data_IF_970042640133
#
_entry.id   IF_970042640133
#
_cell.length_a   1.000
_cell.length_b   1.000
_cell.length_c   1.000
_cell.angle_alpha   90.00
_cell.angle_beta   90.00
_cell.angle_gamma   90.00
#
_symmetry.space_group_name_H-M   'P 1'
#
loop_
_entity.id
_entity.type
_entity.pdbx_description
1 polymer ?
#
# COMPACT_ATOMS: atom_id res chain seq x y z
N UNK A 1 15.11 13.26 -2.77
CA UNK A 1 14.19 14.35 -3.02
C UNK A 1 12.72 13.79 -3.26
N UNK A 2 11.90 14.03 -2.68
CA UNK A 2 10.68 13.60 -3.15
C UNK A 2 9.61 14.30 -3.25
N UNK A 3 8.98 14.14 -4.04
CA UNK A 3 7.47 15.12 -4.83
C UNK A 3 6.51 14.36 -4.61
N UNK A 4 5.28 15.01 -4.08
CA UNK A 4 4.33 14.84 -3.55
C UNK A 4 3.21 15.90 -4.69
N UNK A 5 2.90 15.27 -5.77
CA UNK A 5 1.85 15.88 -6.43
C UNK A 5 0.64 15.79 -6.04
N UNK A 6 -0.63 16.24 -6.80
CA UNK A 6 -1.43 16.57 -5.94
C UNK A 6 -1.92 16.10 -4.68
N UNK A 7 -0.55 17.22 -3.89
CA UNK A 7 -0.38 16.96 -2.62
C UNK A 7 -2.08 17.27 -1.67
N UNK A 8 -2.98 17.88 -2.12
CA UNK A 8 -4.39 18.18 -1.60
C UNK A 8 -5.15 16.55 -1.18
N UNK A 9 -4.50 15.26 -2.08
CA UNK A 9 -4.81 14.04 -1.89
C UNK A 9 -4.50 13.23 -0.33
N UNK A 10 -3.43 13.84 0.20
CA UNK A 10 -3.08 13.38 1.24
C UNK A 10 -3.47 14.08 2.66
N UNK A 11 -3.93 15.41 2.46
CA UNK A 11 -4.85 16.42 3.86
C UNK A 11 -6.12 16.26 2.96
N UNK A 12 -6.97 15.92 2.32
CA UNK A 12 -8.72 15.77 2.09
C UNK A 12 -8.92 14.68 2.95
N UNK A 13 -9.57 15.04 3.88
CA UNK A 13 -10.47 14.30 5.63
C UNK A 13 -9.42 13.35 6.02
N UNK A 14 -8.58 13.68 6.04
CA UNK A 14 -7.07 13.19 6.63
C UNK A 14 -7.26 13.29 8.16
N UNK A 15 -7.28 12.09 9.02
CA UNK A 15 -7.33 12.59 10.79
C UNK A 15 -6.13 13.33 11.02
N UNK A 16 -6.39 14.10 11.87
CA UNK A 16 -5.59 14.60 12.37
C UNK A 16 -4.16 14.22 13.19
N UNK A 17 -4.19 12.83 13.69
CA UNK A 17 -3.18 12.28 13.62
C UNK A 17 -2.47 11.73 12.55
N UNK A 18 -3.18 11.61 11.59
CA UNK A 18 -2.06 11.35 10.49
C UNK A 18 -1.51 13.15 9.87
N UNK A 19 -2.16 14.03 10.01
CA UNK A 19 -1.68 14.83 9.71
C UNK A 19 -0.39 15.56 11.06
N UNK A 20 -0.90 15.47 11.84
CA UNK A 20 0.50 16.01 13.25
C UNK A 20 1.80 14.32 12.47
N UNK A 21 1.68 13.40 12.44
CA UNK A 21 2.62 12.64 11.95
C UNK A 21 3.40 12.85 11.17
N UNK A 22 2.96 13.76 9.52
CA UNK A 22 3.00 14.31 8.41
C UNK A 22 4.03 15.81 8.79
N UNK A 23 3.68 15.99 9.93
CA UNK A 23 4.26 17.16 10.83
C UNK A 23 5.64 17.08 11.05
N UNK A 24 5.29 15.76 12.04
CA UNK A 24 6.57 15.49 12.76
C UNK A 24 7.74 15.01 11.27
N UNK A 25 7.49 14.06 10.92
CA UNK A 25 8.17 13.18 9.31
C UNK A 25 8.71 15.18 9.28
N UNK A 26 8.36 16.24 8.38
CA UNK A 26 8.84 17.14 7.70
C UNK A 26 9.85 18.08 8.19
N UNK A 27 9.21 18.15 9.77
CA UNK A 27 10.39 18.77 10.37
C UNK A 27 11.75 17.77 10.77
N UNK A 28 11.65 16.39 10.77
CA UNK A 28 12.58 15.56 10.82
C UNK A 28 13.68 15.74 9.83
N UNK A 29 12.67 15.30 8.93
CA UNK A 29 13.47 14.93 7.52
C UNK A 29 14.70 16.14 6.90
N UNK A 30 14.22 17.70 7.41
CA UNK A 30 15.25 18.99 7.30
C UNK A 30 16.89 18.39 7.68
N UNK A 31 17.05 17.75 8.92
CA UNK A 31 18.36 17.41 9.11
C UNK A 31 18.92 16.40 8.69
N UNK A 32 18.21 15.60 8.04
CA UNK A 32 18.41 14.21 7.10
C UNK A 32 19.23 14.66 5.84
N UNK A 33 18.81 15.71 5.46
CA UNK A 33 19.67 15.85 4.21
C UNK A 33 18.39 15.87 3.15
N UNK A 34 16.99 15.41 3.42
CA UNK A 34 16.16 14.80 2.72
C UNK A 34 14.79 16.13 2.17
N UNK A 35 15.13 16.91 1.06
CA UNK A 35 14.32 17.74 0.77
C UNK A 35 12.55 16.87 0.28
N UNK A 36 11.78 17.76 0.68
CA UNK A 36 9.90 17.41 -0.05
C UNK A 36 9.43 18.48 -0.15
N UNK A 37 8.60 18.74 -1.47
CA UNK A 37 7.79 19.44 -2.54
C UNK A 37 6.43 18.88 -2.39
N UNK A 38 5.67 19.53 -1.78
CA UNK A 38 4.34 19.22 -1.95
C UNK A 38 4.00 20.17 -3.31
N UNK A 39 3.12 19.75 -4.39
CA UNK A 39 2.41 20.09 -5.58
C UNK A 39 1.09 20.01 -5.34
N UNK A 40 0.48 21.21 -5.13
CA UNK A 40 -0.98 21.15 -5.54
C UNK A 40 -1.29 22.56 -6.00
N UNK A 41 -2.51 22.19 -7.22
CA UNK A 41 -3.48 23.73 -7.54
C UNK A 41 -3.60 24.69 -6.65
N UNK A 42 -3.98 24.43 -5.54
CA UNK A 42 -4.44 25.62 -4.72
C UNK A 42 -3.58 25.29 -3.26
N UNK A 43 -2.70 26.49 -2.87
CA UNK A 43 -1.80 26.41 -1.61
C UNK A 43 -2.90 26.01 -0.26
N UNK A 44 -4.37 26.51 -0.09
CA UNK A 44 -4.64 26.44 0.71
C UNK A 44 -5.58 24.76 1.09
N UNK A 45 -5.32 24.40 0.17
CA UNK A 45 -5.44 22.60 -0.09
C UNK A 45 -4.24 21.96 0.89
N UNK A 46 -3.02 22.65 0.99
CA UNK A 46 -2.45 21.93 2.37
C UNK A 46 -1.97 22.98 3.47
N UNK A 47 -2.26 21.78 4.71
CA UNK A 47 -2.30 22.79 6.30
C UNK A 47 -1.11 23.68 6.71
N UNK A 48 -1.64 24.22 6.97
CA UNK A 48 -0.70 25.34 7.96
C UNK A 48 0.17 24.96 8.64
N UNK A 49 0.08 24.18 9.42
CA UNK A 49 1.19 23.28 10.32
C UNK A 49 2.42 23.00 9.14
N UNK A 50 1.96 21.82 8.07
CA UNK A 50 2.73 21.57 7.28
C UNK A 50 3.86 23.17 6.26
N UNK A 51 2.95 23.50 5.82
CA UNK A 51 3.33 25.05 4.68
C UNK A 51 4.15 25.66 5.91
N UNK A 52 3.98 26.08 7.37
CA UNK A 52 4.53 26.41 8.18
C UNK A 52 6.54 26.50 8.23
N UNK A 53 6.51 24.86 7.91
CA UNK A 53 7.78 23.97 7.71
C UNK A 53 8.30 24.07 6.45
N UNK A 54 7.53 24.72 5.05
CA UNK A 54 8.05 24.41 4.17
C UNK A 54 8.79 26.03 3.56
N UNK A 55 9.90 25.77 3.49
CA UNK A 55 10.82 27.45 3.28
C UNK A 55 11.14 27.73 1.76
N UNK A 56 10.56 26.70 0.70
CA UNK A 56 11.20 27.05 -0.58
C UNK A 56 9.52 27.24 -0.81
N UNK A 57 9.58 28.14 -1.96
CA UNK A 57 8.48 29.08 -2.45
C UNK A 57 8.16 28.79 -4.13
N UNK A 58 7.33 28.20 -4.99
CA UNK A 58 7.64 28.62 -6.10
C UNK A 58 5.92 28.64 -6.57
N UNK A 59 5.22 29.87 -6.87
CA UNK A 59 4.10 29.92 -7.22
C UNK A 59 4.11 30.34 -8.72
N UNK A 60 2.99 29.61 -9.19
CA UNK A 60 2.77 29.92 -11.07
C UNK A 60 1.26 30.77 -10.83
N UNK A 61 1.07 31.13 -11.97
CA UNK A 61 -0.38 31.65 -11.92
C UNK A 61 -1.35 31.44 -11.30
N UNK A 62 -2.13 31.83 -10.36
CA UNK A 62 -3.58 31.58 -10.04
C UNK A 62 -4.65 32.40 -10.41
N UNK A 63 -5.61 31.66 -11.20
CA UNK A 63 -6.93 32.70 -11.65
C UNK A 63 -7.75 32.70 -10.83
N UNK A 64 -8.49 33.84 -10.45
CA UNK A 64 -9.10 34.20 -9.04
C UNK A 64 -10.27 34.62 -10.03
N UNK A 65 -11.28 33.69 -9.51
CA UNK A 65 -12.94 34.32 -10.51
C UNK A 65 -13.53 33.87 -9.08
N UNK A 66 -13.55 33.23 -8.02
CA UNK A 66 -14.24 33.14 -6.98
C UNK A 66 -13.32 33.55 -5.86
N UNK A 67 -14.52 33.89 -4.70
CA UNK A 67 -14.17 34.18 -3.19
C UNK A 67 -13.03 33.45 -2.94
N UNK A 68 -13.22 32.10 -3.08
CA UNK A 68 -12.59 31.09 -2.75
C UNK A 68 -10.62 31.16 -3.20
N UNK A 69 -10.89 31.80 -4.91
CA UNK A 69 -9.23 31.29 -5.43
C UNK A 69 -9.18 33.30 -4.88
N UNK A 70 -10.14 34.01 -4.53
CA UNK A 70 -8.90 35.62 -4.18
C UNK A 70 -8.47 34.88 -2.57
N UNK A 71 -9.24 33.98 -1.83
CA UNK A 71 -8.16 34.22 -0.90
C UNK A 71 -7.00 32.90 -0.73
N UNK A 72 -7.23 32.22 -2.17
CA UNK A 72 -6.10 31.53 -1.91
C UNK A 72 -4.85 32.21 -2.64
N UNK A 73 -5.23 33.37 -3.90
CA UNK A 73 -4.39 34.36 -4.21
C UNK A 73 -3.74 35.32 -3.09
N UNK A 74 -4.03 35.54 -1.79
CA UNK A 74 -3.88 36.30 -0.59
C UNK A 74 -3.17 35.29 0.15
N UNK A 75 -3.11 34.03 0.33
CA UNK A 75 -2.47 33.48 0.76
C UNK A 75 -1.14 33.01 0.44
N UNK A 76 -1.49 32.50 -0.50
CA UNK A 76 0.08 32.65 -1.27
C UNK A 76 1.01 33.52 -1.06
N UNK A 77 0.60 34.99 -1.50
CA UNK A 77 1.19 35.98 -1.35
C UNK A 77 1.48 36.15 0.28
N UNK A 78 0.70 36.09 1.22
CA UNK A 78 1.66 36.47 2.61
C UNK A 78 2.35 35.43 3.01
N UNK A 79 2.30 34.26 2.52
CA UNK A 79 3.18 33.21 2.95
C UNK A 79 4.48 33.17 2.05
N UNK A 80 4.94 34.39 1.59
CA UNK A 80 6.43 34.44 0.63
C UNK A 80 6.99 35.75 1.59
N UNK A 81 8.36 35.71 1.42
CA UNK A 81 9.15 37.09 1.77
C UNK A 81 8.73 38.22 1.23
N UNK A 82 7.91 39.07 1.50
CA UNK A 82 7.35 40.91 1.15
C UNK A 82 8.61 41.22 0.21
N UNK A 83 8.47 41.61 -0.79
CA UNK A 83 9.16 42.96 -1.65
C UNK A 83 8.47 43.97 -2.15
N UNK A 84 9.43 45.09 -1.53
CA UNK A 84 8.59 46.43 -1.77
C UNK A 84 8.73 47.00 -3.11
N UNK A 85 9.54 46.04 -4.14
CA UNK A 85 9.05 46.61 -5.29
C UNK A 85 7.83 46.06 -6.31
N UNK A 86 7.01 45.00 -5.38
CA UNK A 86 6.40 44.14 -6.15
C UNK A 86 5.06 43.97 -5.34
N UNK A 87 4.19 44.16 -6.31
CA UNK A 87 2.48 43.88 -5.96
C UNK A 87 2.30 42.10 -5.63
N UNK A 88 2.59 41.05 -4.92
CA UNK A 88 2.58 40.33 -5.21
C UNK A 88 1.16 39.63 -5.48
N UNK A 89 0.21 39.89 -4.66
CA UNK A 89 -1.11 39.55 -4.83
C UNK A 89 -1.40 40.04 -6.28
N UNK A 90 -1.21 40.82 -6.84
CA UNK A 90 -1.92 41.51 -8.26
C UNK A 90 -0.80 40.62 -9.38
N UNK A 91 0.53 41.00 -8.51
CA UNK A 91 1.61 40.09 -9.49
C UNK A 91 0.90 38.29 -9.59
N UNK A 92 0.85 37.86 -8.99
CA UNK A 92 0.31 36.47 -9.02
C UNK A 92 -1.12 35.91 -10.03
N UNK A 93 -1.49 37.19 -9.82
CA UNK A 93 -3.01 36.65 -10.94
C UNK A 93 -2.38 37.41 -12.70
N UNK A 94 -1.51 38.47 -12.49
CA UNK A 94 -1.00 39.04 -13.60
C UNK A 94 0.03 37.70 -14.38
N UNK A 95 0.75 36.95 -14.03
CA UNK A 95 1.93 35.96 -14.40
C UNK A 95 1.17 34.75 -15.50
N UNK A 96 1.73 35.10 -16.48
CA UNK A 96 2.06 34.00 -18.06
C UNK A 96 1.95 32.80 -17.79
N UNK A 97 2.27 31.90 -18.50
CA UNK A 97 2.59 30.78 -18.99
C UNK A 97 4.28 30.58 -18.73
N UNK A 98 5.08 29.36 -18.07
CA UNK A 98 6.49 29.52 -17.60
C UNK A 98 6.61 30.82 -16.83
N UNK A 99 5.96 31.59 -16.51
CA UNK A 99 6.24 32.16 -15.14
C UNK A 99 5.87 32.10 -13.78
N UNK A 100 6.75 32.52 -12.68
CA UNK A 100 6.15 32.35 -11.25
C UNK A 100 6.43 33.50 -10.62
N UNK A 101 6.01 33.41 -9.09
CA UNK A 101 6.93 34.14 -7.93
C UNK A 101 7.69 32.87 -7.46
N UNK A 102 8.84 33.58 -7.11
CA UNK A 102 9.66 31.78 -6.70
C UNK A 102 10.71 33.17 -5.46
N UNK A 103 10.63 31.99 -3.87
CA UNK A 103 11.27 32.87 -3.33
C UNK A 103 11.87 31.73 -2.38
N UNK A 104 13.30 31.30 -2.70
CA UNK A 104 13.75 30.10 -1.80
C UNK A 104 14.99 30.44 -0.89
N UNK A 105 14.99 29.60 0.29
CA UNK A 105 16.37 29.50 0.87
C UNK A 105 17.62 29.69 0.53
N UNK A 106 18.29 30.77 1.38
CA UNK A 106 19.48 31.36 0.95
C UNK A 106 20.57 30.05 1.96
N UNK A 107 21.83 30.52 2.05
CA UNK A 107 22.82 29.27 2.48
C UNK A 107 22.81 29.63 4.12
N UNK A 108 22.06 30.83 4.53
CA UNK A 108 22.02 30.70 5.88
C UNK A 108 20.17 29.93 6.60
N UNK A 109 19.69 29.40 5.51
CA UNK A 109 18.34 28.79 5.32
C UNK A 109 16.73 29.78 5.60
N UNK A 110 17.70 31.01 5.27
CA UNK A 110 16.40 32.04 5.40
C UNK A 110 15.36 32.42 4.14
N UNK A 111 14.50 32.49 3.84
CA UNK A 111 13.64 32.96 2.27
C UNK A 111 14.79 33.68 1.98
N UNK A 112 14.75 34.32 0.73
CA UNK A 112 14.72 35.43 0.24
C UNK A 112 13.72 35.96 -0.06
N UNK A 113 14.01 37.23 -0.68
CA UNK A 113 12.85 38.28 -1.07
C UNK A 113 12.48 37.85 -2.18
N UNK A 114 11.16 37.62 -2.33
CA UNK A 114 10.06 36.78 -3.55
C UNK A 114 10.59 37.71 -4.73
N UNK A 115 10.89 37.33 -6.19
CA UNK A 115 10.55 37.69 -7.11
C UNK A 115 10.18 36.88 -8.20
N UNK A 116 9.97 37.68 -9.42
CA UNK A 116 9.01 37.07 -11.01
C UNK A 116 10.33 36.48 -11.29
N UNK A 117 10.14 35.03 -11.46
CA UNK A 117 11.08 34.33 -12.70
C UNK A 117 10.36 33.81 -13.52
N UNK A 118 11.24 33.67 -14.79
CA UNK A 118 11.15 32.80 -15.47
C UNK A 118 11.13 31.04 -15.69
N UNK A 119 10.41 30.38 -15.64
CA UNK A 119 10.60 28.91 -15.19
C UNK A 119 10.94 28.10 -16.53
N UNK A 120 12.37 27.59 -16.55
CA UNK A 120 12.87 26.85 -17.35
C UNK A 120 12.61 25.86 -17.94
N UNK A 121 11.74 25.47 -19.25
CA UNK A 121 11.50 24.64 -19.31
C UNK A 121 11.93 23.06 -18.86
N UNK A 122 11.31 21.98 -18.23
CA UNK A 122 12.42 20.82 -18.49
C UNK A 122 12.37 20.17 -20.03
N UNK A 123 13.68 20.25 -19.87
CA UNK A 123 14.59 19.19 -20.72
C UNK A 123 14.16 17.28 -20.90
N UNK A 124 12.83 17.26 -20.96
CA UNK A 124 11.88 15.69 -20.75
C UNK A 124 12.41 15.43 -22.55
N UNK A 125 12.20 13.97 -22.88
CA UNK A 125 11.55 13.39 -23.64
C UNK A 125 10.44 13.18 -23.04
N UNK A 126 8.80 13.59 -24.10
CA UNK A 126 7.10 13.26 -24.07
C UNK A 126 7.45 11.56 -24.56
N UNK A 127 7.14 10.92 -24.11
CA UNK A 127 7.02 9.62 -24.77
C UNK A 127 7.57 8.45 -23.94
N UNK A 128 7.32 7.24 -23.95
CA UNK A 128 8.20 6.13 -23.33
C UNK A 128 9.85 6.01 -24.21
N UNK A 129 10.67 6.03 -23.49
CA UNK A 129 12.24 5.71 -24.04
C UNK A 129 11.72 4.22 -25.01
N UNK A 130 12.68 3.96 -25.68
CA UNK A 130 13.12 2.93 -26.64
C UNK A 130 13.70 2.06 -25.29
N UNK A 131 13.25 0.77 -25.75
CA UNK A 131 13.94 -0.68 -25.29
C UNK A 131 15.70 -0.54 -25.55
N UNK A 132 16.17 -0.22 -26.43
CA UNK A 132 17.69 0.16 -26.30
C UNK A 132 18.28 1.55 -25.42
N UNK A 133 17.68 2.65 -25.65
CA UNK A 133 17.69 3.72 -24.74
C UNK A 133 17.77 3.35 -23.26
N UNK A 134 16.50 2.38 -22.81
CA UNK A 134 16.49 2.04 -21.31
C UNK A 134 17.50 0.76 -20.94
N UNK A 135 17.59 0.06 -21.60
CA UNK A 135 19.21 -1.03 -21.67
C UNK A 135 20.65 -0.31 -21.07
N UNK A 136 20.76 0.89 -22.40
CA UNK A 136 21.68 1.87 -22.32
C UNK A 136 21.75 2.12 -21.17
N UNK A 137 20.93 3.33 -20.14
CA UNK A 137 20.41 3.93 -19.20
C UNK A 137 20.51 3.15 -18.08
N UNK A 138 20.32 1.43 -17.99
CA UNK A 138 20.70 0.67 -16.87
C UNK A 138 21.32 0.44 -16.52
N UNK A 139 22.16 -0.12 -17.86
CA UNK A 139 23.77 -0.50 -17.73
C UNK A 139 24.82 0.46 -17.32
N UNK A 140 24.36 1.72 -17.16
CA UNK A 140 25.35 2.81 -16.95
C UNK A 140 25.15 3.21 -15.42
N UNK A 141 23.85 2.29 -14.94
CA UNK A 141 23.89 2.97 -13.83
C UNK A 141 24.85 2.06 -12.73
N UNK A 142 24.92 2.98 -11.37
CA UNK A 142 26.05 2.25 -10.80
C UNK A 142 25.23 1.43 -9.91
N UNK A 143 24.24 1.29 -9.72
CA UNK A 143 23.57 0.16 -9.63
C UNK A 143 23.28 -1.59 -10.52
N UNK A 144 23.63 -0.92 -11.37
CA UNK A 144 23.81 -2.15 -12.72
C UNK A 144 24.54 -3.73 -11.95
N UNK A 145 23.63 -4.61 -12.62
CA UNK A 145 24.04 -5.68 -11.91
C UNK A 145 22.79 -6.23 -10.10
N UNK A 146 22.91 -5.13 -9.56
CA UNK A 146 22.49 -5.11 -8.35
C UNK A 146 21.09 -5.85 -8.62
N UNK A 147 20.74 -5.12 -9.23
CA UNK A 147 18.95 -5.08 -8.87
C UNK A 147 18.07 -5.83 -10.12
N UNK A 148 19.06 -6.54 -10.89
CA UNK A 148 18.28 -7.06 -12.17
C UNK A 148 18.04 -8.37 -11.89
N UNK A 149 18.69 -9.27 -10.70
CA UNK A 149 18.22 -10.68 -10.10
C UNK A 149 16.70 -10.23 -9.96
N UNK A 150 15.72 -11.04 -10.37
CA UNK A 150 14.28 -11.07 -9.98
C UNK A 150 14.40 -12.17 -9.06
N UNK A 151 14.10 -11.82 -7.32
CA UNK A 151 13.80 -12.87 -6.41
C UNK A 151 12.49 -12.85 -6.59
N UNK A 152 12.48 -14.26 -7.27
CA UNK A 152 11.29 -15.04 -7.01
C UNK A 152 10.76 -15.67 -5.65
N UNK A 153 9.99 -14.63 -4.57
CA UNK A 153 10.41 -15.34 -3.18
C UNK A 153 9.38 -16.47 -2.80
N UNK A 154 9.53 -17.55 -2.29
CA UNK A 154 8.00 -18.65 -2.13
C UNK A 154 6.92 -17.90 -1.48
N UNK A 155 6.13 -18.35 -1.55
CA UNK A 155 4.58 -16.90 -1.13
C UNK A 155 3.82 -17.78 -0.07
N UNK A 156 3.49 -16.83 0.94
CA UNK A 156 3.14 -17.63 1.92
C UNK A 156 2.01 -18.86 1.86
N UNK A 157 1.21 -18.26 0.37
CA UNK A 157 0.22 -19.27 -0.16
C UNK A 157 0.51 -20.82 -0.26
N UNK A 158 2.00 -20.73 -0.70
CA UNK A 158 2.53 -22.06 -1.67
C UNK A 158 3.28 -22.81 -0.09
N UNK A 159 3.70 -21.88 1.24
CA UNK A 159 3.71 -22.54 2.27
C UNK A 159 2.94 -23.09 2.99
N UNK A 160 1.97 -22.55 2.79
CA UNK A 160 0.31 -22.96 3.52
C UNK A 160 -0.38 -24.48 3.04
N UNK A 161 0.08 -24.35 1.39
CA UNK A 161 -0.16 -25.23 0.57
C UNK A 161 0.45 -26.64 0.64
N UNK A 162 1.89 -26.29 0.68
CA UNK A 162 2.66 -27.78 1.07
C UNK A 162 2.81 -28.11 2.18
N UNK A 163 2.63 -27.65 3.54
CA UNK A 163 2.37 -27.75 5.00
C UNK A 163 0.75 -28.89 4.71
N UNK A 164 0.09 -28.65 3.71
CA UNK A 164 -1.24 -29.38 3.80
C UNK A 164 -1.04 -30.32 3.35
N UNK A 165 -0.39 -30.60 2.18
CA UNK A 165 0.27 -32.10 1.29
C UNK A 165 1.33 -32.77 1.95
N UNK A 166 2.10 -31.99 2.87
CA UNK A 166 2.86 -33.22 4.05
C UNK A 166 1.67 -34.09 4.76
N UNK A 167 1.32 -33.24 5.44
CA UNK A 167 0.06 -33.35 6.28
C UNK A 167 -0.73 -34.72 5.92
N UNK A 168 -1.37 -34.67 4.11
CA UNK A 168 -1.41 -35.77 3.92
C UNK A 168 -0.82 -36.72 3.50
N UNK A 169 0.04 -36.63 2.95
CA UNK A 169 1.27 -37.91 2.59
C UNK A 169 2.01 -38.10 3.88
N UNK A 170 1.88 -37.64 5.41
CA UNK A 170 2.20 -38.42 6.44
C UNK A 170 0.89 -39.21 6.72
N UNK A 171 -0.35 -38.41 6.85
CA UNK A 171 -1.60 -39.75 7.06
C UNK A 171 -1.71 -40.87 6.17
N UNK A 172 -1.39 -40.70 4.95
CA UNK A 172 -1.58 -42.04 3.93
C UNK A 172 -0.46 -42.99 4.74
N UNK A 173 0.76 -42.50 4.76
CA UNK A 173 1.67 -43.13 5.42
C UNK A 173 1.80 -43.82 6.54
N UNK A 174 0.83 -43.46 7.23
CA UNK A 174 0.75 -44.13 8.96
C UNK A 174 -0.22 -45.00 8.39
N UNK A 175 -0.59 -45.16 7.74
CA UNK A 175 -1.89 -46.61 7.53
C UNK A 175 -1.49 -47.47 7.67
N UNK A 176 -1.72 -48.79 8.16
CA UNK A 176 -1.20 -49.87 8.63
C UNK A 176 -1.25 -51.05 6.94
N UNK A 177 -0.49 -51.16 6.45
CA UNK A 177 -0.42 -52.66 5.65
C UNK A 177 -1.01 -53.69 5.94
N UNK A 178 -2.05 -53.74 6.62
CA UNK A 178 -2.74 -55.27 6.46
C UNK A 178 -2.67 -55.75 5.36
N UNK A 179 -2.10 -56.03 4.84
CA UNK A 179 -1.99 -57.58 4.26
C UNK A 179 -2.20 -59.09 4.93
N UNK A 180 -2.86 -59.98 5.16
CA UNK A 180 -3.05 -61.38 4.92
C UNK A 180 -1.74 -61.94 6.03
N UNK A 181 -1.74 -62.29 6.88
CA UNK A 181 -1.28 -63.62 6.99
C UNK A 181 -1.86 -64.76 7.91
N UNK A 182 -2.21 -65.91 7.41
CA UNK A 182 -2.65 -66.85 7.75
C UNK A 182 -2.26 -67.65 9.05
N UNK A 183 -2.99 -67.88 9.72
CA UNK A 183 -2.27 -69.16 10.71
C UNK A 183 -2.71 -68.51 12.63
N UNK A 184 -3.50 -69.28 12.97
CA UNK A 184 -3.19 -69.73 14.10
C UNK A 184 -3.83 -69.06 15.94
N UNK A 185 -4.87 -69.40 16.35
CA UNK A 185 -4.92 -69.52 17.65
C UNK A 185 -5.35 -68.11 18.52
N UNK A 186 -5.35 -67.17 17.84
CA UNK A 186 -6.08 -66.13 18.49
C UNK A 186 -8.21 -65.88 18.89
N UNK A 187 -8.14 -66.54 17.95
CA UNK A 187 -9.66 -66.39 17.63
C UNK A 187 -10.82 -67.56 18.63
N UNK A 188 -9.82 -67.64 19.59
CA UNK A 188 -10.75 -68.96 20.54
C UNK A 188 -10.95 -67.97 21.98
N UNK A 189 -11.14 -66.57 22.01
CA UNK A 189 -11.48 -65.82 23.11
C UNK A 189 -12.59 -64.66 23.27
N UNK A 190 -12.90 -64.27 21.97
CA UNK A 190 -14.14 -63.09 21.60
C UNK A 190 -15.75 -64.15 21.33
N UNK A 191 -15.67 -65.20 21.39
CA UNK A 191 -17.10 -66.39 20.93
C UNK A 191 -17.31 -66.50 22.00
N UNK A 192 -17.36 -65.90 22.90
CA UNK A 192 -17.84 -65.96 24.69
C UNK A 192 -19.09 -65.57 24.56
N UNK A 193 -19.91 -64.13 23.88
CA UNK A 193 -20.92 -63.34 24.06
C UNK A 193 -21.78 -62.92 22.49
N UNK A 194 -22.51 -63.82 22.68
CA UNK A 194 -22.89 -63.32 21.28
C UNK A 194 -22.95 -64.43 19.57
N UNK A 195 -23.79 -65.53 19.65
CA UNK A 195 -23.55 -66.45 18.28
C UNK A 195 -24.54 -65.91 17.50
N UNK A 196 -23.86 -66.29 16.48
CA UNK A 196 -24.97 -66.70 15.03
C UNK A 196 -24.81 -65.73 13.95
N UNK A 197 -23.73 -66.44 13.04
CA UNK A 197 -23.91 -66.12 11.67
C UNK A 197 -25.29 -66.02 10.60
N UNK A 198 -25.50 -64.54 9.78
CA UNK A 198 -25.81 -65.19 8.55
C UNK A 198 -25.23 -63.68 7.65
N UNK A 199 -24.86 -64.09 6.36
CA UNK A 199 -24.55 -63.69 5.45
C UNK A 199 -25.46 -62.90 5.05
N UNK A 200 -25.46 -61.60 5.18
CA UNK A 200 -26.39 -60.14 4.50
C UNK A 200 -25.60 -58.88 5.00
N UNK A 201 -24.94 -57.80 3.84
CA UNK A 201 -24.68 -56.50 4.32
C UNK A 201 -26.12 -55.98 4.21
N UNK A 202 -25.91 -55.26 4.90
CA UNK A 202 -26.96 -54.51 5.70
C UNK A 202 -27.35 -53.04 5.20
N UNK A 203 -27.44 -52.18 4.34
CA UNK A 203 -27.01 -50.73 4.01
C UNK A 203 -27.38 -49.55 5.04
N UNK A 204 -27.33 -50.20 6.33
CA UNK A 204 -26.76 -49.07 7.63
C UNK A 204 -24.81 -48.67 7.94
N UNK A 205 -24.88 -50.35 7.47
CA UNK A 205 -22.65 -50.25 7.53
C UNK A 205 -22.46 -49.05 6.89
N UNK A 206 -23.02 -49.45 5.76
CA UNK A 206 -22.10 -48.30 4.70
C UNK A 206 -22.66 -46.63 5.19
N UNK A 207 -24.04 -46.46 5.66
CA UNK A 207 -24.81 -45.02 5.88
C UNK A 207 -23.22 -44.77 6.90
N UNK A 208 -23.60 -45.63 7.85
CA UNK A 208 -22.38 -45.03 9.11
C UNK A 208 -21.36 -44.25 9.02
N UNK A 209 -20.19 -45.39 7.96
CA UNK A 209 -19.01 -45.31 7.35
C UNK A 209 -18.79 -43.93 6.69
N UNK A 210 -20.21 -43.56 5.73
CA UNK A 210 -20.20 -42.09 4.75
C UNK A 210 -20.68 -40.75 5.58
N UNK A 211 -21.56 -40.94 6.97
CA UNK A 211 -21.66 -39.61 7.31
C UNK A 211 -20.41 -39.24 8.53
N UNK A 212 -19.11 -40.26 8.75
CA UNK A 212 -18.02 -39.43 9.57
C UNK A 212 -17.05 -39.10 8.46
N UNK A 213 -17.26 -39.01 7.23
CA UNK A 213 -16.85 -38.69 5.80
C UNK A 213 -17.10 -37.76 5.44
N UNK A 214 -18.91 -37.28 5.46
CA UNK A 214 -19.30 -35.95 5.51
C UNK A 214 -19.12 -34.83 6.91
N UNK A 215 -19.77 -35.42 7.51
CA UNK A 215 -19.39 -34.34 8.56
C UNK A 215 -18.43 -33.78 9.01
N UNK A 216 -17.41 -34.43 8.48
CA UNK A 216 -15.91 -34.01 8.84
C UNK A 216 -15.68 -32.80 7.54
N UNK A 217 -16.27 -32.91 6.19
CA UNK A 217 -15.41 -32.03 5.89
C UNK A 217 -16.49 -30.38 5.44
N UNK A 218 -17.41 -30.51 6.01
CA UNK A 218 -18.65 -29.67 5.56
C UNK A 218 -18.21 -28.47 7.20
N UNK A 219 -18.13 -29.21 8.22
CA UNK A 219 -17.44 -27.83 9.64
C UNK A 219 -16.44 -27.36 9.39
N UNK A 220 -15.50 -27.85 8.92
CA UNK A 220 -14.33 -27.47 8.50
C UNK A 220 -13.93 -26.11 7.42
N UNK A 221 -15.32 -25.95 6.65
CA UNK A 221 -15.04 -24.62 5.55
C UNK A 221 -16.08 -24.02 6.40
N UNK A 222 -17.20 -24.11 7.35
CA UNK A 222 -17.65 -23.02 8.03
C UNK A 222 -16.73 -22.26 8.86
N UNK A 223 -16.18 -22.83 10.13
CA UNK A 223 -15.55 -22.26 10.88
C UNK A 223 -14.24 -21.49 10.34
N UNK A 224 -13.43 -21.84 8.78
CA UNK A 224 -12.76 -21.00 8.34
C UNK A 224 -12.82 -19.60 8.10
N UNK A 225 -14.54 -19.58 7.11
CA UNK A 225 -15.37 -18.66 6.72
C UNK A 225 -15.96 -17.61 7.93
N UNK A 226 -16.02 -18.50 9.30
CA UNK A 226 -16.29 -17.65 10.27
C UNK A 226 -15.25 -16.57 10.99
N UNK A 227 -14.06 -17.06 11.19
CA UNK A 227 -13.32 -16.53 12.01
C UNK A 227 -12.29 -15.59 10.78
N UNK A 228 -12.23 -15.63 9.57
CA UNK A 228 -11.70 -14.40 8.45
C UNK A 228 -13.08 -13.78 8.33
N UNK A 229 -14.28 -13.51 8.00
CA UNK A 229 -15.20 -12.51 8.36
C UNK A 229 -15.38 -12.07 9.42
N UNK A 230 -15.02 -12.43 10.65
CA UNK A 230 -14.78 -11.13 11.91
C UNK A 230 -13.83 -10.44 11.81
N UNK A 231 -12.61 -10.33 11.10
CA UNK A 231 -11.32 -9.74 10.82
C UNK A 231 -11.03 -9.07 9.66
N UNK A 232 -11.86 -8.93 8.40
CA UNK A 232 -12.36 -8.21 7.12
C UNK A 232 -13.85 -7.85 7.07
N UNK A 233 -14.09 -6.62 7.37
CA UNK A 233 -15.32 -5.48 7.12
C UNK A 233 -16.44 -5.50 8.19
N UNK A 234 -16.98 -4.40 8.27
CA UNK A 234 -16.99 -2.90 7.34
C UNK A 234 -18.01 -2.72 7.53
N UNK A 235 -18.15 -1.23 8.89
CA UNK A 235 -18.95 -0.48 9.10
C UNK A 235 -19.76 -0.06 7.94
N UNK A 236 -20.91 -0.45 7.60
CA UNK A 236 -22.40 -0.18 6.87
C UNK A 236 -23.34 0.44 8.14
N UNK A 237 -23.48 1.60 8.39
CA UNK A 237 -24.41 2.33 9.36
C UNK A 237 -25.06 3.45 8.59
N UNK A 238 -26.38 2.89 7.67
CA UNK A 238 -27.56 3.57 6.93
C UNK A 238 -28.58 4.28 8.05
N UNK A 239 -28.24 5.33 8.46
CA UNK A 239 -30.25 6.46 8.93
C UNK A 239 -29.41 7.41 8.82
#
# INVERSE_FOLDING_TARGET
VFFFDEAHLLFNDAPAALVDKIEQVVRLIRSKGVGVYFITQNPADVPDKILSQLGNRVQHALRAFSVRDQKAVRAAAETMRDNPELDEQAAITELGVGEALVSLLNEKGTPTIVERALIVPPQAHIGPISEAERAALIQSSLLAGHYEKTVDRESAYEIIKGRATEKQAEAEKAAPAAQSSEGGLGGMLGGLLGGGSSRRQSAGEAMVKSVVRTVGAELGRQLVRGVLGSLMGGSTRRR
#
